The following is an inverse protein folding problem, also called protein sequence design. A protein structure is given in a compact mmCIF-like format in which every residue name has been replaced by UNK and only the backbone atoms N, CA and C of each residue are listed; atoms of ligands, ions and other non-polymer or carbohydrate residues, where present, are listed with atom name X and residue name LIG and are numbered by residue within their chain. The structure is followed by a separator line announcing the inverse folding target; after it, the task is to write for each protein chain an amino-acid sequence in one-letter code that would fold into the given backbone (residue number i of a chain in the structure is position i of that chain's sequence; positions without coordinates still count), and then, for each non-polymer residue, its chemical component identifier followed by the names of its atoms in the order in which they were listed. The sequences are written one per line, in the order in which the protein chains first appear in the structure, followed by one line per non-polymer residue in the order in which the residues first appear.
data_IF_440245489274
#
_entry.id   IF_440245489274
#
_cell.length_a   1.000
_cell.length_b   1.000
_cell.length_c   1.000
_cell.angle_alpha   90.00
_cell.angle_beta   90.00
_cell.angle_gamma   90.00
#
_symmetry.space_group_name_H-M   'P 1'
#
loop_
_entity.id
_entity.type
_entity.pdbx_description
1 polymer ?
#
# COMPACT_ATOMS: atom_id res chain seq x y z
N UNK A 1 -27.72 -35.43 13.93
CA UNK A 1 -26.16 -35.31 14.51
C UNK A 1 -25.20 -34.60 13.65
N UNK A 2 -24.98 -35.52 12.12
CA UNK A 2 -24.17 -34.94 11.08
C UNK A 2 -24.24 -33.80 10.63
N UNK A 3 -25.54 -33.72 10.76
CA UNK A 3 -26.16 -32.09 9.75
C UNK A 3 -25.55 -30.70 10.55
N UNK A 4 -25.69 -31.32 12.04
CA UNK A 4 -25.94 -29.75 13.15
C UNK A 4 -23.95 -29.30 13.29
N UNK A 5 -23.24 -30.97 13.14
CA UNK A 5 -21.61 -30.78 13.08
C UNK A 5 -21.14 -30.10 11.69
N UNK A 6 -21.60 -30.60 10.20
CA UNK A 6 -21.11 -29.87 9.34
C UNK A 6 -21.63 -28.29 8.89
N UNK A 7 -22.57 -27.78 9.47
CA UNK A 7 -23.32 -26.85 10.05
C UNK A 7 -22.16 -25.90 10.58
N UNK A 8 -21.66 -25.86 11.94
CA UNK A 8 -21.21 -25.44 13.00
C UNK A 8 -19.45 -25.40 12.26
N UNK A 9 -18.81 -26.56 11.16
CA UNK A 9 -17.60 -26.51 10.50
C UNK A 9 -17.93 -25.42 9.47
N UNK A 10 -19.14 -25.24 8.80
CA UNK A 10 -19.29 -24.27 7.84
C UNK A 10 -18.94 -22.65 8.08
N UNK A 11 -19.78 -22.72 9.57
CA UNK A 11 -19.90 -21.41 10.44
C UNK A 11 -18.57 -20.60 10.43
N UNK A 12 -17.86 -21.99 11.16
CA UNK A 12 -16.12 -21.94 11.42
C UNK A 12 -15.32 -20.88 10.34
N UNK A 13 -15.75 -22.02 9.41
CA UNK A 13 -14.89 -21.66 8.18
C UNK A 13 -15.27 -20.50 7.36
N UNK A 14 -16.02 -19.81 7.55
CA UNK A 14 -16.79 -18.49 7.17
C UNK A 14 -16.54 -17.50 7.90
N UNK A 15 -15.90 -17.36 9.06
CA UNK A 15 -15.78 -16.87 10.09
C UNK A 15 -14.34 -16.43 9.60
N UNK A 16 -13.54 -17.24 9.74
CA UNK A 16 -12.10 -17.67 9.56
C UNK A 16 -11.58 -17.02 8.11
N UNK A 17 -12.48 -16.71 7.13
CA UNK A 17 -12.47 -16.16 6.02
C UNK A 17 -12.80 -14.54 5.96
N UNK A 18 -13.65 -14.42 6.85
CA UNK A 18 -14.24 -12.95 7.41
C UNK A 18 -12.96 -12.40 8.28
N UNK A 19 -12.47 -12.87 9.07
CA UNK A 19 -11.38 -12.72 9.88
C UNK A 19 -10.07 -11.91 8.88
N UNK A 20 -9.80 -13.14 8.07
CA UNK A 20 -8.75 -12.95 7.26
C UNK A 20 -8.86 -11.66 6.63
N UNK A 21 -10.38 -11.51 5.88
CA UNK A 21 -10.19 -10.31 4.98
C UNK A 21 -9.96 -9.21 6.01
N UNK A 22 -10.86 -8.92 7.37
CA UNK A 22 -10.62 -7.97 7.72
C UNK A 22 -9.11 -7.07 8.08
N UNK A 23 -8.27 -8.69 8.60
CA UNK A 23 -6.80 -8.53 8.70
C UNK A 23 -6.20 -7.56 6.94
N UNK A 24 -6.65 -8.35 6.31
CA UNK A 24 -5.97 -7.58 4.81
C UNK A 24 -6.32 -6.40 4.61
N UNK A 25 -7.90 -5.42 4.92
CA UNK A 25 -8.41 -4.18 4.70
C UNK A 25 -7.96 -3.87 5.89
N UNK A 26 -7.40 -4.24 6.92
CA UNK A 26 -6.48 -3.04 8.16
C UNK A 26 -5.10 -2.99 7.60
N UNK A 27 -4.66 -3.68 6.98
CA UNK A 27 -3.16 -3.66 6.18
C UNK A 27 -3.25 -3.03 4.68
N UNK A 28 -4.08 -2.61 4.05
CA UNK A 28 -4.50 -1.89 2.80
C UNK A 28 -4.20 -0.72 4.02
N UNK A 29 -5.28 -0.04 4.83
CA UNK A 29 -5.51 0.94 5.32
C UNK A 29 -3.90 1.74 6.09
N UNK A 30 -2.91 0.34 6.36
CA UNK A 30 -1.61 0.87 7.11
C UNK A 30 -0.31 1.36 5.65
N UNK A 31 -1.11 0.85 4.37
CA UNK A 31 -0.33 1.49 3.35
C UNK A 31 -0.84 2.74 2.68
N UNK A 32 -2.02 3.11 3.16
CA UNK A 32 -2.16 4.42 2.87
C UNK A 32 -1.96 5.54 3.79
N UNK A 33 -1.95 5.22 4.71
CA UNK A 33 -1.35 5.97 6.06
C UNK A 33 0.26 6.70 5.74
N UNK A 34 1.00 5.29 5.13
CA UNK A 34 2.36 5.21 5.01
C UNK A 34 2.62 6.09 3.70
N UNK A 35 1.51 6.10 2.52
CA UNK A 35 1.67 6.87 1.72
C UNK A 35 1.61 8.61 1.77
N UNK A 36 0.56 8.40 2.38
CA UNK A 36 0.23 9.69 3.30
C UNK A 36 0.79 10.73 3.22
N UNK A 37 1.87 10.18 4.54
CA UNK A 37 3.06 10.83 5.22
C UNK A 37 4.21 11.07 4.32
N UNK A 38 4.42 9.75 3.28
CA UNK A 38 5.23 10.06 2.41
C UNK A 38 4.88 11.55 1.33
N UNK A 39 3.80 10.88 1.07
CA UNK A 39 3.34 12.11 -0.02
C UNK A 39 4.00 13.77 0.55
N UNK A 40 2.93 13.99 2.09
CA UNK A 40 3.82 15.51 2.62
C UNK A 40 5.12 15.45 2.89
N UNK A 41 5.94 14.71 3.23
CA UNK A 41 7.26 14.74 2.97
C UNK A 41 7.64 15.16 2.05
N UNK A 42 7.77 14.69 1.14
CA UNK A 42 7.98 15.03 -0.71
C UNK A 42 7.41 16.24 -1.23
N UNK A 43 6.08 16.54 -0.52
CA UNK A 43 5.55 17.97 -0.94
C UNK A 43 6.16 18.83 -0.22
N UNK A 44 6.77 18.81 0.73
CA UNK A 44 7.87 19.48 1.97
C UNK A 44 9.38 20.00 1.02
N UNK A 45 9.71 18.56 0.44
CA UNK A 45 11.05 18.29 0.03
C UNK A 45 10.74 19.62 -1.14
N UNK A 46 9.67 18.82 -1.57
CA UNK A 46 9.65 20.18 -2.99
C UNK A 46 9.86 21.94 -2.82
N UNK A 47 8.96 21.88 -2.10
CA UNK A 47 8.41 23.19 -1.44
C UNK A 47 10.16 23.97 -1.50
N UNK A 48 10.70 23.28 -0.39
CA UNK A 48 12.58 23.59 -0.41
C UNK A 48 13.19 23.25 -1.23
N UNK A 49 12.55 22.71 -2.11
CA UNK A 49 13.78 22.51 -3.90
C UNK A 49 13.75 23.66 -4.44
N UNK A 50 12.67 24.12 -4.66
CA UNK A 50 11.94 25.30 -5.46
C UNK A 50 12.49 26.73 -5.16
N UNK A 51 12.32 26.90 -3.42
CA UNK A 51 12.98 28.24 -2.50
C UNK A 51 14.60 28.44 -2.61
N UNK A 52 15.05 27.15 -2.17
CA UNK A 52 16.39 27.07 -2.27
C UNK A 52 17.69 26.70 -3.63
N UNK A 53 16.86 25.63 -4.55
CA UNK A 53 18.27 25.25 -5.38
C UNK A 53 18.42 26.33 -6.41
N UNK A 54 17.22 26.97 -7.02
CA UNK A 54 17.17 28.02 -8.44
C UNK A 54 18.52 28.55 -8.19
N UNK A 55 18.99 29.30 -6.90
CA UNK A 55 20.46 29.77 -6.77
C UNK A 55 21.73 29.45 -7.06
N UNK A 56 21.69 27.93 -6.66
CA UNK A 56 23.22 27.12 -6.65
C UNK A 56 23.84 26.79 -8.21
N UNK A 57 24.78 27.04 -8.30
CA UNK A 57 25.53 27.57 -9.15
C UNK A 57 26.88 26.14 -9.33
N UNK A 58 27.59 25.77 -10.31
CA UNK A 58 28.79 25.18 -9.95
C UNK A 58 28.40 23.42 -9.79
N UNK A 59 29.70 23.16 -9.07
CA UNK A 59 29.81 21.97 -8.37
C UNK A 59 28.74 21.36 -8.22
N UNK A 60 28.29 22.24 -6.94
CA UNK A 60 27.56 22.38 -5.98
C UNK A 60 25.95 21.57 -6.16
N UNK A 61 25.68 22.53 -7.54
CA UNK A 61 24.15 21.93 -8.43
C UNK A 61 24.31 21.14 -8.78
N UNK A 62 25.22 20.88 -9.83
CA UNK A 62 25.38 19.30 -10.37
C UNK A 62 25.15 17.95 -9.40
N UNK A 63 26.19 17.93 -8.37
CA UNK A 63 26.42 17.05 -7.67
C UNK A 63 24.54 17.02 -6.53
N UNK A 64 24.10 17.71 -6.14
CA UNK A 64 22.69 17.74 -5.86
C UNK A 64 21.60 17.91 -7.30
N UNK A 65 21.53 17.54 -8.29
CA UNK A 65 20.79 17.44 -9.56
C UNK A 65 21.17 15.96 -9.53
N UNK A 66 22.12 15.44 -9.56
CA UNK A 66 21.84 13.65 -9.45
C UNK A 66 21.21 13.31 -8.18
N UNK A 67 21.22 13.62 -6.88
CA UNK A 67 21.34 12.99 -5.89
C UNK A 67 19.46 13.34 -6.14
N UNK A 68 19.13 14.89 -6.68
CA UNK A 68 17.59 14.67 -7.31
C UNK A 68 17.46 13.63 -7.82
N UNK A 69 17.93 13.76 -9.39
CA UNK A 69 17.57 12.05 -9.88
C UNK A 69 17.10 11.67 -9.27
N UNK A 70 17.72 10.68 -8.21
CA UNK A 70 17.94 9.75 -7.71
C UNK A 70 16.22 9.58 -6.35
N UNK A 71 16.33 10.63 -5.86
CA UNK A 71 15.25 10.89 -4.95
C UNK A 71 13.92 10.53 -6.09
N UNK A 72 13.80 11.15 -6.86
CA UNK A 72 12.88 11.14 -7.96
C UNK A 72 12.30 9.56 -8.56
N UNK A 73 13.77 8.83 -8.80
CA UNK A 73 13.53 7.54 -8.80
C UNK A 73 12.83 6.90 -7.53
N UNK A 74 13.24 6.91 -6.31
CA UNK A 74 12.93 6.13 -5.67
C UNK A 74 11.52 6.90 -5.18
N UNK A 75 11.19 7.87 -5.49
CA UNK A 75 10.21 8.45 -4.85
C UNK A 75 8.84 7.82 -6.03
N UNK A 76 9.23 7.71 -7.19
CA UNK A 76 8.27 6.98 -8.72
C UNK A 76 8.29 5.13 -7.74
N UNK A 77 9.40 5.11 -7.79
CA UNK A 77 9.23 3.50 -7.40
C UNK A 77 8.76 2.78 -6.14
N UNK A 78 8.39 3.73 -4.84
CA UNK A 78 7.64 4.04 -3.25
C UNK A 78 5.71 3.75 -4.12
N UNK A 79 5.43 4.79 -4.90
CA UNK A 79 4.28 4.86 -5.39
C UNK A 79 3.90 3.33 -6.19
N UNK A 80 4.81 3.14 -7.12
CA UNK A 80 4.30 1.87 -8.01
C UNK A 80 4.59 0.71 -6.60
N UNK A 81 5.28 0.67 -6.07
CA UNK A 81 5.26 -0.45 -4.86
C UNK A 81 3.66 -0.17 -4.14
N UNK A 82 3.37 0.71 -3.32
CA UNK A 82 2.13 0.71 -3.05
C UNK A 82 0.96 0.34 -3.71
N UNK A 83 1.04 0.60 -5.21
CA UNK A 83 -0.13 0.10 -6.06
C UNK A 83 -0.38 -0.73 -6.13
N UNK A 84 1.27 -1.42 -6.29
CA UNK A 84 0.87 -3.26 -6.60
C UNK A 84 0.22 -3.99 -4.95
N UNK A 85 1.01 -3.53 -3.99
CA UNK A 85 0.34 -3.92 -2.65
C UNK A 85 -1.15 -3.86 -2.86
N UNK A 86 -1.53 -2.60 -3.44
CA UNK A 86 -3.27 -2.79 -3.06
C UNK A 86 -3.79 -3.04 -4.08
N UNK A 87 -3.21 -3.42 -5.24
CA UNK A 87 -3.63 -4.44 -6.42
C UNK A 87 -3.63 -6.01 -5.58
N UNK A 88 -2.62 -6.05 -5.44
CA UNK A 88 -2.67 -7.65 -4.26
C UNK A 88 -3.39 -7.93 -3.25
N UNK A 89 -3.15 -6.80 -2.61
CA UNK A 89 -4.17 -7.19 -1.36
C UNK A 89 -6.05 -7.23 -1.92
N UNK A 90 -6.27 -6.34 -2.99
CA UNK A 90 -7.75 -6.09 -3.66
C UNK A 90 -8.04 -7.47 -3.80
N UNK A 91 -7.24 -7.92 -5.04
CA UNK A 91 -7.34 -9.30 -5.51
C UNK A 91 -7.10 -10.75 -4.70
N UNK A 92 -6.31 -10.74 -3.44
CA UNK A 92 -6.75 -11.66 -2.20
C UNK A 92 -8.11 -11.68 -1.48
N UNK A 93 -8.57 -10.54 -1.14
CA UNK A 93 -9.95 -9.75 -0.77
C UNK A 93 -10.88 -10.52 -1.70
N UNK A 94 -11.06 -10.44 -2.63
CA UNK A 94 -12.02 -11.03 -3.92
C UNK A 94 -11.86 -12.80 -4.06
N UNK A 95 -11.05 -12.92 -3.81
CA UNK A 95 -10.61 -14.48 -4.10
C UNK A 95 -10.95 -15.34 -2.58
N UNK A 96 -10.76 -14.59 -1.63
CA UNK A 96 -11.21 -14.94 -0.24
C UNK A 96 -12.99 -15.09 -0.02
N UNK A 97 -13.22 -13.95 -0.66
CA UNK A 97 -14.94 -13.45 -0.72
C UNK A 97 -15.31 -14.64 -1.87
N UNK A 98 -14.66 -15.08 -2.99
CA UNK A 98 -15.55 -16.14 -4.04
C UNK A 98 -15.37 -17.38 -2.92
N UNK A 99 -14.34 -17.71 -2.06
CA UNK A 99 -14.37 -18.98 -1.39
C UNK A 99 -15.96 -19.34 -0.82
N UNK A 100 -15.89 -18.04 0.25
CA UNK A 100 -16.84 -17.72 1.13
C UNK A 100 -18.42 -18.54 0.08
N UNK A 101 -18.88 -17.20 -0.97
CA UNK A 101 -19.65 -17.74 -1.82
C UNK A 101 -19.93 -19.09 -2.39
N UNK A 102 -18.88 -19.66 -3.01
CA UNK A 102 -18.87 -21.29 -3.64
C UNK A 102 -19.13 -22.08 -2.60
N UNK A 103 -18.70 -21.65 -1.23
CA UNK A 103 -18.79 -22.85 -0.12
C UNK A 103 -20.77 -22.58 0.63
N UNK A 104 -21.10 -21.59 0.31
CA UNK A 104 -22.48 -21.11 0.71
C UNK A 104 -23.52 -22.39 0.05
#
# INVERSE_FOLDING_TARGET
MSSLLESIEKELKRRAYETMIDFLESYQGQVEEAIEEFQDGTRAFYRANDEYVPHWQGESRAAYESIYGDLRQIEAWIYAAADDLFHEISREIAQIRQKIEERQ
#
